data_IF_080207037311
#
_entry.id   IF_080207037311
#
_cell.length_a   1.000
_cell.length_b   1.000
_cell.length_c   1.000
_cell.angle_alpha   90.00
_cell.angle_beta   90.00
_cell.angle_gamma   90.00
#
_symmetry.space_group_name_H-M   'P 1'
#
loop_
_entity.id
_entity.type
_entity.pdbx_description
1 polymer ?
#
# COMPACT_ATOMS: atom_id res chain seq x y z
N UNK A 1 -2.58 30.47 2.41
CA UNK A 1 -1.12 29.21 3.51
C UNK A 1 -2.03 28.12 3.74
N UNK A 2 -1.74 26.82 3.14
CA UNK A 2 -2.01 25.60 3.35
C UNK A 2 -1.30 24.88 4.04
N UNK A 3 -1.31 24.82 5.36
CA UNK A 3 -0.44 24.46 6.61
C UNK A 3 -0.16 22.99 5.60
N UNK A 4 1.05 22.32 5.36
CA UNK A 4 1.55 20.82 5.16
C UNK A 4 0.50 20.11 5.85
N UNK A 5 0.44 18.92 5.54
CA UNK A 5 -0.04 17.75 5.95
C UNK A 5 0.70 16.89 6.94
N UNK A 6 2.32 17.50 6.87
CA UNK A 6 2.84 16.23 7.07
C UNK A 6 3.27 16.15 8.68
N UNK A 7 3.11 17.01 9.40
CA UNK A 7 3.42 17.35 10.80
C UNK A 7 4.42 16.68 11.58
N UNK A 8 5.70 16.73 11.23
CA UNK A 8 6.67 15.73 11.82
C UNK A 8 6.60 14.51 11.67
N UNK A 9 6.13 13.89 10.68
CA UNK A 9 6.10 12.19 10.12
C UNK A 9 7.05 11.76 9.64
N UNK A 10 7.93 11.23 9.95
CA UNK A 10 8.98 10.50 9.37
C UNK A 10 8.72 9.30 8.05
N UNK A 11 9.57 9.43 7.10
CA UNK A 11 9.49 8.67 5.84
C UNK A 11 10.86 8.34 5.71
N UNK A 12 10.98 7.11 5.30
CA UNK A 12 12.28 6.22 4.73
C UNK A 12 12.02 6.72 3.97
N UNK A 13 13.54 7.31 3.38
CA UNK A 13 13.98 6.93 1.75
C UNK A 13 15.21 6.27 1.56
N UNK A 14 14.70 5.14 0.87
CA UNK A 14 16.38 4.03 0.55
C UNK A 14 16.94 4.19 -1.08
N UNK A 15 17.74 5.06 -1.39
CA UNK A 15 18.04 4.64 -2.98
C UNK A 15 19.80 5.24 -2.58
N UNK A 16 20.72 4.44 -3.40
CA UNK A 16 22.13 4.60 -3.81
C UNK A 16 22.57 5.97 -3.98
N UNK A 17 21.35 6.93 -5.13
CA UNK A 17 21.75 7.87 -5.68
C UNK A 17 21.31 9.05 -4.78
N UNK A 18 22.45 9.99 -4.00
CA UNK A 18 22.77 10.48 -3.44
C UNK A 18 21.81 11.76 -3.63
N UNK A 19 21.83 12.21 -5.13
CA UNK A 19 20.70 13.19 -6.11
C UNK A 19 19.12 12.67 -5.79
N UNK A 20 18.96 11.20 -5.86
CA UNK A 20 17.71 11.25 -5.51
C UNK A 20 17.10 11.30 -4.30
N UNK A 21 18.06 11.29 -3.19
CA UNK A 21 17.85 11.10 -1.94
C UNK A 21 17.48 12.90 -1.39
N UNK A 22 18.00 13.27 -1.83
CA UNK A 22 18.42 15.18 -1.79
C UNK A 22 17.03 15.45 -3.04
N UNK A 23 16.86 15.01 -3.69
CA UNK A 23 15.36 15.06 -4.12
C UNK A 23 14.38 15.18 -3.18
N UNK A 24 14.00 14.17 -2.61
CA UNK A 24 13.19 13.76 -1.89
C UNK A 24 13.01 14.30 -0.49
N UNK A 25 14.22 14.87 -0.08
CA UNK A 25 14.38 15.58 1.09
C UNK A 25 13.76 17.55 0.65
N UNK A 26 14.26 17.54 -0.34
CA UNK A 26 13.60 18.66 -1.06
C UNK A 26 12.20 19.09 -1.07
N UNK A 27 11.54 18.13 -1.82
CA UNK A 27 9.95 17.83 -2.25
C UNK A 27 9.61 17.68 -1.02
N UNK A 28 9.84 16.30 -0.20
CA UNK A 28 8.60 16.41 1.00
C UNK A 28 9.11 17.04 2.16
N UNK A 29 10.35 18.10 2.31
CA UNK A 29 10.20 18.78 3.68
C UNK A 29 9.38 19.74 3.84
N UNK A 30 9.35 20.32 2.33
CA UNK A 30 7.90 21.83 2.38
C UNK A 30 6.45 21.50 3.08
N UNK A 31 6.45 20.00 2.63
CA UNK A 31 5.24 19.40 3.05
C UNK A 31 5.00 18.95 4.11
N UNK A 32 6.05 19.50 5.48
CA UNK A 32 6.43 18.77 6.19
C UNK A 32 6.19 17.40 7.42
N UNK A 33 7.15 16.61 6.06
CA UNK A 33 7.63 15.65 6.30
C UNK A 33 8.99 15.27 6.86
N UNK A 34 9.39 14.85 7.70
CA UNK A 34 11.13 14.12 7.84
C UNK A 34 11.35 13.06 7.09
N UNK A 35 12.40 13.22 6.28
CA UNK A 35 13.38 12.19 5.30
C UNK A 35 14.25 11.94 6.17
N UNK A 36 14.09 10.45 6.99
CA UNK A 36 15.66 9.73 7.05
C UNK A 36 15.87 8.62 5.33
N UNK A 37 16.80 9.36 5.50
CA UNK A 37 17.98 9.14 4.57
C UNK A 37 18.41 7.51 4.47
N UNK A 38 18.70 6.23 3.79
CA UNK A 38 19.35 5.22 3.51
C UNK A 38 19.97 4.64 2.60
N UNK A 39 20.78 4.48 2.11
CA UNK A 39 21.53 4.09 0.79
C UNK A 39 21.93 2.76 0.87
N UNK A 40 21.69 2.06 1.28
CA UNK A 40 21.31 0.81 1.27
C UNK A 40 19.84 -0.07 2.28
N UNK A 41 19.86 -1.30 1.87
CA UNK A 41 18.83 -1.85 2.54
C UNK A 41 19.05 -2.39 3.74
N UNK A 42 21.33 -2.89 4.42
CA UNK A 42 21.18 -2.85 5.46
C UNK A 42 20.72 -1.61 6.73
N UNK A 43 21.25 -0.38 5.92
CA UNK A 43 20.80 1.31 6.37
C UNK A 43 19.62 1.44 6.61
N UNK A 44 18.98 1.28 5.38
CA UNK A 44 17.34 1.10 5.59
C UNK A 44 16.35 0.54 7.07
N UNK A 45 17.19 -0.62 7.05
CA UNK A 45 16.58 -1.84 7.90
C UNK A 45 16.81 -1.02 9.54
N UNK A 46 18.56 -0.98 9.60
CA UNK A 46 18.86 -0.19 10.84
C UNK A 46 17.87 1.12 11.34
N UNK A 47 17.31 1.93 10.56
CA UNK A 47 16.84 3.43 10.78
C UNK A 47 15.48 3.00 10.88
N UNK A 48 14.35 2.03 10.45
CA UNK A 48 13.46 1.37 10.70
C UNK A 48 13.25 0.99 11.61
N UNK A 49 14.39 -0.06 12.12
CA UNK A 49 14.11 -0.72 13.85
C UNK A 49 14.60 0.33 15.15
N UNK A 50 15.43 1.50 14.39
CA UNK A 50 15.50 2.77 15.63
C UNK A 50 15.12 3.71 15.70
N UNK A 51 14.12 3.93 14.56
CA UNK A 51 13.41 4.92 14.88
C UNK A 51 11.74 5.38 13.70
N UNK A 52 10.36 5.53 14.95
CA UNK A 52 9.42 4.71 14.08
C UNK A 52 9.33 5.85 12.69
N UNK A 53 9.13 4.98 11.70
CA UNK A 53 8.78 5.36 10.84
C UNK A 53 7.23 5.15 10.08
N UNK A 54 6.35 6.14 9.80
CA UNK A 54 5.51 6.12 8.96
C UNK A 54 5.08 5.60 7.82
N UNK A 55 5.96 6.06 6.14
CA UNK A 55 5.97 5.21 5.35
C UNK A 55 7.13 5.08 4.56
N UNK A 56 7.63 4.06 3.87
CA UNK A 56 8.92 4.24 3.34
C UNK A 56 8.90 4.71 2.12
N UNK A 57 9.80 4.75 1.00
CA UNK A 57 10.17 4.95 -0.38
C UNK A 57 11.33 4.21 -0.51
N UNK A 58 11.41 3.34 -1.13
CA UNK A 58 12.33 2.39 -2.02
C UNK A 58 12.08 2.32 -3.35
N UNK A 59 13.82 2.86 -3.46
CA UNK A 59 14.36 2.04 -4.67
C UNK A 59 14.72 0.79 -4.91
N UNK A 60 14.33 0.23 -6.46
CA UNK A 60 14.86 -1.09 -6.45
C UNK A 60 15.81 -1.42 -6.16
N UNK A 61 17.16 -1.32 -6.95
CA UNK A 61 18.08 -1.56 -7.22
C UNK A 61 18.83 -0.51 -6.07
N UNK A 62 19.60 -1.62 -5.28
CA UNK A 62 20.19 -1.50 -3.90
C UNK A 62 21.57 -1.90 -4.42
N UNK A 63 22.97 -1.13 -3.37
CA UNK A 63 24.08 -2.07 -3.86
C UNK A 63 24.03 -2.99 -2.57
N UNK A 64 23.39 -3.83 -1.77
CA UNK A 64 23.50 -4.59 -1.24
C UNK A 64 22.20 -5.57 -1.55
N UNK A 65 21.50 -5.32 -2.58
CA UNK A 65 20.50 -6.47 -2.70
C UNK A 65 19.36 -5.74 -3.90
N UNK A 66 17.92 -6.15 -3.42
CA UNK A 66 16.53 -6.03 -4.83
C UNK A 66 16.27 -4.82 -3.62
N UNK A 67 15.32 -3.98 -3.66
CA UNK A 67 14.42 -3.43 -3.30
C UNK A 67 12.89 -4.24 -2.94
N UNK A 68 12.94 -5.07 -4.28
CA UNK A 68 11.71 -6.29 -3.73
C UNK A 68 12.19 -6.79 -2.00
N UNK A 69 13.07 -7.07 -2.08
CA UNK A 69 13.42 -7.80 -1.00
C UNK A 69 13.53 -7.32 0.45
N UNK A 70 13.66 -5.60 0.63
CA UNK A 70 13.80 -4.78 1.09
C UNK A 70 12.14 -4.94 1.59
N UNK A 71 11.07 -4.65 0.61
CA UNK A 71 9.91 -4.30 1.00
C UNK A 71 9.53 -5.85 1.46
N UNK A 72 9.50 -7.06 1.19
CA UNK A 72 9.44 -8.29 2.02
C UNK A 72 9.73 -8.01 3.66
N UNK A 73 10.96 -8.06 3.91
CA UNK A 73 11.92 -7.85 5.14
C UNK A 73 10.91 -7.11 6.09
N UNK A 74 10.21 -5.88 5.66
CA UNK A 74 9.64 -4.51 6.21
C UNK A 74 8.17 -5.51 6.13
N UNK A 75 7.65 -6.12 5.40
CA UNK A 75 6.16 -6.50 5.66
C UNK A 75 6.16 -7.63 6.78
N UNK A 76 7.34 -8.44 7.40
CA UNK A 76 7.67 -9.44 8.21
C UNK A 76 6.75 -9.11 9.23
N UNK A 77 6.97 -7.59 9.79
CA UNK A 77 6.85 -6.96 11.02
C UNK A 77 6.39 -5.38 10.92
N UNK A 78 5.71 -5.24 9.49
CA UNK A 78 5.36 -3.93 9.71
C UNK A 78 4.20 -3.61 8.51
N UNK A 79 3.15 -2.76 9.06
CA UNK A 79 2.20 -2.67 7.76
C UNK A 79 2.21 -1.21 7.39
N UNK A 80 3.55 -0.85 7.45
CA UNK A 80 3.49 0.75 6.66
C UNK A 80 3.25 0.79 5.52
N UNK A 81 2.97 1.96 4.96
CA UNK A 81 2.82 2.24 3.20
C UNK A 81 4.42 2.11 2.93
N UNK A 82 4.60 1.54 1.81
CA UNK A 82 5.62 1.54 1.18
C UNK A 82 5.59 1.23 -0.67
N UNK A 83 6.30 2.60 -0.82
CA UNK A 83 6.08 3.39 -2.56
C UNK A 83 7.32 2.56 -3.17
N UNK A 84 7.77 2.04 -4.32
CA UNK A 84 8.68 1.89 -4.87
C UNK A 84 8.71 2.52 -6.01
N UNK A 85 10.15 3.09 -6.07
CA UNK A 85 10.66 4.03 -7.00
C UNK A 85 11.46 2.83 -7.97
N UNK A 86 10.90 3.12 -9.32
CA UNK A 86 11.15 2.08 -10.43
C UNK A 86 11.64 2.70 -11.68
N UNK A 87 12.71 2.32 -12.62
CA UNK A 87 12.74 2.41 -13.91
C UNK A 87 11.67 2.51 -15.31
N UNK A 88 11.89 3.56 -15.98
CA UNK A 88 10.59 3.14 -17.27
C UNK A 88 11.02 1.90 -18.13
N UNK A 89 9.62 1.46 -18.34
CA UNK A 89 9.98 0.36 -19.30
C UNK A 89 10.06 -1.26 -18.47
N UNK A 90 9.99 -0.63 -16.71
CA UNK A 90 9.96 -2.43 -16.09
C UNK A 90 8.67 -2.54 -15.32
N UNK A 91 7.63 -3.09 -16.38
CA UNK A 91 6.03 -3.36 -16.00
C UNK A 91 5.90 -4.73 -15.23
N UNK A 92 7.03 -5.40 -15.47
CA UNK A 92 7.17 -7.16 -14.82
C UNK A 92 8.05 -7.07 -13.64
N UNK A 93 8.77 -6.04 -13.12
CA UNK A 93 9.24 -5.55 -11.36
C UNK A 93 8.20 -4.52 -10.93
N UNK A 94 7.74 -3.82 -11.45
CA UNK A 94 6.06 -3.42 -11.18
C UNK A 94 5.04 -4.15 -10.08
N UNK A 95 5.04 -5.27 -10.88
CA UNK A 95 3.91 -6.41 -10.70
C UNK A 95 4.44 -7.18 -9.45
N UNK A 96 5.90 -7.25 -9.63
CA UNK A 96 6.61 -8.47 -8.61
C UNK A 96 7.17 -7.20 -7.47
N UNK A 97 7.20 -5.99 -7.61
CA UNK A 97 7.22 -5.67 -6.34
C UNK A 97 5.82 -5.04 -5.68
N UNK A 98 4.94 -5.08 -6.34
CA UNK A 98 3.43 -5.04 -5.80
C UNK A 98 3.10 -6.35 -5.14
N UNK A 99 3.72 -7.41 -5.62
CA UNK A 99 3.37 -8.92 -5.04
C UNK A 99 4.07 -8.78 -4.24
N UNK A 100 5.36 -8.53 -3.61
CA UNK A 100 6.34 -8.73 -2.60
C UNK A 100 5.51 -8.08 -1.39
N UNK A 101 4.54 -6.56 -1.39
CA UNK A 101 3.56 -6.13 -0.50
C UNK A 101 4.16 -4.71 -0.59
N UNK A 102 4.54 -4.28 -2.13
CA UNK A 102 4.54 -2.42 -1.92
C UNK A 102 3.03 -2.25 -2.55
N UNK A 103 2.80 -1.14 -1.78
CA UNK A 103 1.61 -0.30 -1.94
C UNK A 103 1.44 0.20 -3.41
N UNK A 104 2.45 0.80 -3.47
CA UNK A 104 2.28 2.05 -5.29
C UNK A 104 3.54 1.72 -5.32
N UNK A 105 3.77 2.17 -6.89
CA UNK A 105 5.24 2.17 -7.41
C UNK A 105 4.76 3.81 -7.89
N UNK A 106 6.29 4.58 -8.08
CA UNK A 106 6.44 5.40 -9.07
C UNK A 106 7.95 5.43 -9.80
N UNK A 107 7.68 6.08 -11.08
CA UNK A 107 8.60 5.40 -12.33
C UNK A 107 9.48 6.53 -12.21
N UNK A 108 10.85 6.45 -12.42
CA UNK A 108 11.69 7.92 -12.54
C UNK A 108 12.27 7.95 -13.96
N UNK A 109 12.13 8.85 -14.07
CA UNK A 109 11.73 10.41 -13.70
C UNK A 109 10.36 11.03 -12.82
N UNK A 110 10.20 11.42 -11.78
CA UNK A 110 9.31 11.63 -11.34
C UNK A 110 8.77 13.19 -11.08
N UNK A 111 7.72 13.55 -10.88
CA UNK A 111 7.11 15.01 -10.82
C UNK A 111 6.74 14.96 -9.34
N UNK A 112 7.37 16.33 -8.93
CA UNK A 112 7.17 16.45 -7.26
C UNK A 112 5.91 16.24 -6.49
N UNK A 113 4.95 16.87 -7.52
CA UNK A 113 3.35 17.00 -7.41
C UNK A 113 2.97 15.34 -7.19
N UNK A 114 3.75 14.72 -7.94
CA UNK A 114 3.01 13.32 -8.13
C UNK A 114 3.69 12.34 -6.79
N UNK A 115 5.01 12.73 -6.44
CA UNK A 115 5.18 12.28 -5.11
C UNK A 115 4.54 12.32 -4.13
N UNK A 116 4.45 13.70 -3.70
CA UNK A 116 3.77 14.30 -2.41
C UNK A 116 2.26 13.30 -2.56
N UNK A 117 1.35 13.40 -3.70
CA UNK A 117 0.05 13.12 -3.87
C UNK A 117 -0.17 11.77 -3.13
N UNK A 118 0.77 10.88 -3.95
CA UNK A 118 0.97 9.26 -3.66
C UNK A 118 1.27 9.08 -2.38
N UNK A 119 2.03 9.71 -1.92
CA UNK A 119 2.37 9.39 -0.49
C UNK A 119 1.65 10.07 0.53
N UNK A 120 0.51 10.87 0.43
CA UNK A 120 -0.26 11.47 1.19
C UNK A 120 -1.58 10.60 0.95
N UNK A 121 -1.95 9.94 0.07
CA UNK A 121 -2.99 8.80 -0.30
C UNK A 121 -2.35 7.87 0.43
N UNK A 122 -1.31 7.14 0.10
CA UNK A 122 -0.92 6.04 1.00
C UNK A 122 -0.77 6.44 2.66
N UNK A 123 -0.33 7.45 3.23
CA UNK A 123 -0.39 7.57 4.43
C UNK A 123 -2.74 7.62 4.77
N UNK A 124 -2.79 8.30 4.51
CA UNK A 124 -3.71 8.49 4.65
C UNK A 124 -5.08 7.15 4.98
N UNK A 125 -4.87 6.35 3.61
CA UNK A 125 -5.34 5.08 3.99
C UNK A 125 -4.82 3.79 5.12
N UNK A 126 -3.66 4.63 6.00
CA UNK A 126 -3.24 4.42 6.87
C UNK A 126 -3.75 4.70 8.15
N UNK A 127 -5.06 6.13 7.77
CA UNK A 127 -5.18 6.60 9.39
C UNK A 127 -6.68 5.77 9.62
N UNK A 128 -6.78 5.42 11.06
CA UNK A 128 -8.15 5.03 11.71
C UNK A 128 -9.18 5.90 10.97
N UNK A 129 -10.48 5.52 10.57
CA UNK A 129 -11.58 6.42 10.39
C UNK A 129 -12.39 5.46 11.79
N UNK A 130 -13.35 6.96 12.50
CA UNK A 130 -13.79 6.42 13.40
C UNK A 130 -15.54 6.04 13.39
N UNK A 131 -16.03 5.48 12.20
CA UNK A 131 -16.69 5.05 12.33
C UNK A 131 -17.58 3.74 12.06
N UNK A 132 -16.93 2.91 12.53
CA UNK A 132 -16.99 1.36 12.33
C UNK A 132 -17.64 0.30 13.62
N UNK A 133 -18.10 -0.41 12.83
CA UNK A 133 -18.65 -1.61 13.82
C UNK A 133 -18.14 -2.91 12.74
N UNK A 134 -18.25 -4.13 13.71
CA UNK A 134 -17.37 -5.14 13.31
C UNK A 134 -18.18 -5.96 12.38
N UNK A 135 -17.77 -5.93 10.63
CA UNK A 135 -18.53 -6.98 10.12
C UNK A 135 -18.10 -8.30 9.47
N UNK A 136 -19.20 -9.37 9.77
CA UNK A 136 -18.99 -10.40 10.32
C UNK A 136 -19.72 -11.09 8.78
N UNK A 137 -19.03 -12.37 7.59
CA UNK A 137 -19.45 -12.72 7.00
C UNK A 137 -18.69 -14.36 7.00
N UNK A 138 -19.76 -14.94 6.22
CA UNK A 138 -19.07 -15.99 6.31
C UNK A 138 -17.39 -16.98 6.82
N UNK A 139 -17.44 -16.57 7.99
CA UNK A 139 -15.89 -17.07 8.91
C UNK A 139 -15.15 -15.76 8.94
N UNK A 140 -14.95 -14.63 7.65
CA UNK A 140 -14.58 -13.72 7.63
C UNK A 140 -15.03 -12.58 8.75
N UNK A 141 -14.43 -12.06 9.71
CA UNK A 141 -14.72 -11.24 10.66
C UNK A 141 -13.66 -9.97 10.21
N UNK A 142 -13.84 -8.17 9.89
CA UNK A 142 -13.44 -7.13 9.75
C UNK A 142 -13.51 -6.44 10.97
N UNK A 143 -12.99 -6.13 12.05
CA UNK A 143 -13.16 -4.78 12.85
C UNK A 143 -12.20 -3.65 12.01
N UNK A 144 -13.26 -2.86 11.56
CA UNK A 144 -13.04 -2.00 10.81
C UNK A 144 -12.19 -0.57 12.13
N UNK A 145 -12.90 -0.64 13.10
CA UNK A 145 -12.40 0.36 13.98
C UNK A 145 -10.96 -0.11 14.43
N UNK A 146 -10.70 -1.37 15.33
CA UNK A 146 -9.86 -2.20 15.35
C UNK A 146 -8.52 -2.50 13.93
N UNK A 147 -9.01 -2.15 12.91
CA UNK A 147 -7.82 -2.23 11.96
C UNK A 147 -8.01 -3.38 12.01
N UNK A 148 -8.47 -4.32 12.30
CA UNK A 148 -8.13 -6.08 12.96
C UNK A 148 -9.07 -7.44 11.93
N UNK A 149 -8.42 -7.67 10.85
CA UNK A 149 -9.25 -8.79 10.41
C UNK A 149 -9.13 -10.61 10.69
N UNK A 150 -9.92 -11.23 10.82
CA UNK A 150 -9.75 -12.82 11.45
C UNK A 150 -10.48 -13.37 10.81
N UNK A 151 -10.58 -14.62 10.26
CA UNK A 151 -10.83 -15.81 9.82
C UNK A 151 -10.71 -17.11 10.07
N UNK A 152 -12.03 -17.22 10.54
CA UNK A 152 -12.80 -18.46 11.10
C UNK A 152 -11.73 -18.51 12.76
N UNK A 153 -11.68 -17.43 13.30
CA UNK A 153 -11.01 -17.30 14.53
C UNK A 153 -9.43 -16.88 14.69
N UNK A 154 -9.05 -17.10 13.41
CA UNK A 154 -7.18 -16.90 13.17
C UNK A 154 -6.92 -15.98 12.56
N UNK A 155 -6.10 -14.79 13.69
CA UNK A 155 -5.91 -13.35 12.93
C UNK A 155 -5.40 -13.40 11.43
N UNK A 156 -5.93 -12.29 10.47
CA UNK A 156 -4.91 -12.32 9.16
C UNK A 156 -4.67 -10.79 9.08
N UNK A 157 -3.22 -11.13 8.51
CA UNK A 157 -1.96 -9.51 8.76
C UNK A 157 -2.68 -8.99 7.19
N UNK A 158 -3.01 -7.87 6.63
CA UNK A 158 -2.98 -7.14 5.90
C UNK A 158 -2.23 -5.89 5.89
N UNK A 159 -2.04 -5.46 4.82
CA UNK A 159 -1.31 -4.43 4.80
C UNK A 159 -2.36 -2.99 4.76
N UNK A 160 -2.11 -1.88 5.36
CA UNK A 160 -2.80 -1.22 5.16
C UNK A 160 -3.84 -0.74 3.79
N UNK A 161 -3.14 -0.54 2.52
CA UNK A 161 -3.75 -0.62 1.09
C UNK A 161 -4.70 -1.56 1.45
N UNK A 162 -4.05 -3.11 1.47
CA UNK A 162 -5.35 -4.35 1.39
C UNK A 162 -6.11 -4.48 2.54
N UNK A 163 -5.98 -3.46 3.45
CA UNK A 163 -7.02 -3.27 4.22
C UNK A 163 -8.18 -1.97 4.23
N UNK A 164 -7.27 -1.03 3.66
CA UNK A 164 -8.59 -0.07 2.70
C UNK A 164 -9.44 -0.55 1.52
N UNK A 165 -8.79 -1.59 0.87
CA UNK A 165 -9.37 -2.25 -0.11
C UNK A 165 -10.33 -3.02 0.09
N UNK A 166 -10.24 -4.27 1.31
CA UNK A 166 -11.23 -4.60 2.03
C UNK A 166 -12.60 -3.84 2.70
N UNK A 167 -11.87 -2.46 3.29
CA UNK A 167 -12.76 -1.97 3.94
C UNK A 167 -14.29 -1.59 2.85
N UNK A 168 -13.34 -0.67 1.72
CA UNK A 168 -14.43 -0.31 0.53
C UNK A 168 -15.40 -1.53 0.17
N UNK A 169 -14.61 -2.17 -0.17
CA UNK A 169 -15.62 -3.83 -0.65
C UNK A 169 -16.41 -4.21 0.34
N UNK A 170 -16.15 -4.02 1.61
CA UNK A 170 -17.15 -4.82 2.78
C UNK A 170 -18.25 -3.60 3.01
N UNK A 171 -18.05 -2.59 2.74
CA UNK A 171 -19.13 -1.30 3.15
C UNK A 171 -19.98 -1.63 2.16
N UNK A 172 -19.80 -1.67 0.70
CA UNK A 172 -20.20 -1.84 -0.72
C UNK A 172 -20.36 -3.45 -0.81
N UNK A 173 -20.67 -4.08 0.74
CA UNK A 173 -21.33 -5.80 0.10
C UNK A 173 -22.20 -5.71 -0.61
N UNK A 174 -22.15 -6.89 -1.62
CA UNK A 174 -23.28 -7.08 -2.36
C UNK A 174 -23.23 -6.26 -4.05
N UNK A 175 -22.87 -4.85 -4.15
CA UNK A 175 -22.89 -4.25 -4.92
C UNK A 175 -21.57 -4.05 -5.77
N UNK A 176 -21.19 -4.22 -7.02
CA UNK A 176 -20.30 -3.87 -8.20
C UNK A 176 -19.96 -2.69 -7.98
N UNK A 177 -18.33 -2.75 -7.74
CA UNK A 177 -17.41 -1.54 -7.49
C UNK A 177 -16.34 -2.06 -9.10
N UNK A 178 -16.60 -0.44 -9.49
CA UNK A 178 -16.15 -0.88 -10.79
C UNK A 178 -14.25 -0.20 -10.63
N UNK A 179 -13.76 -0.67 -11.43
CA UNK A 179 -11.93 -0.60 -11.24
C UNK A 179 -11.60 0.81 -10.92
N UNK A 180 -12.52 1.67 -11.54
CA UNK A 180 -12.30 3.39 -11.31
C UNK A 180 -12.73 3.88 -10.01
N UNK A 181 -14.04 3.44 -9.45
CA UNK A 181 -14.88 3.26 -8.10
C UNK A 181 -13.33 2.97 -7.07
N UNK A 182 -13.18 2.16 -6.91
CA UNK A 182 -11.98 1.40 -6.07
C UNK A 182 -10.71 2.15 -6.04
N UNK A 183 -10.33 2.38 -7.33
CA UNK A 183 -9.05 3.27 -7.49
C UNK A 183 -9.08 4.65 -6.65
N UNK A 184 -10.42 4.89 -7.14
CA UNK A 184 -10.24 6.39 -6.81
C UNK A 184 -11.04 6.53 -5.64
N UNK A 185 -11.66 5.38 -5.00
CA UNK A 185 -11.90 5.49 -3.16
C UNK A 185 -10.92 4.86 -2.17
N UNK A 186 -9.90 4.11 -2.96
CA UNK A 186 -8.49 3.27 -1.95
C UNK A 186 -7.41 4.34 -2.26
N UNK A 187 -6.93 4.97 -3.42
CA UNK A 187 -5.64 5.60 -3.88
C UNK A 187 -6.04 6.95 -4.29
N UNK A 188 -7.26 7.36 -4.89
CA UNK A 188 -7.29 8.49 -5.06
C UNK A 188 -7.55 9.03 -6.59
N UNK A 189 -7.97 10.31 -7.24
CA UNK A 189 -8.58 10.20 -8.41
C UNK A 189 -7.18 10.14 -9.38
N UNK A 190 -6.44 10.09 -8.93
CA UNK A 190 -4.56 10.21 -10.22
C UNK A 190 -4.72 9.03 -10.89
N UNK A 191 -5.24 7.80 -9.99
CA UNK A 191 -4.87 6.45 -9.99
C UNK A 191 -6.44 5.91 -10.36
N UNK A 192 -7.10 6.54 -11.22
CA UNK A 192 -8.72 6.21 -11.73
C UNK A 192 -8.31 5.37 -13.12
N UNK A 193 -7.13 5.24 -13.41
CA UNK A 193 -6.94 4.46 -14.75
C UNK A 193 -5.98 3.19 -14.51
N UNK A 194 -5.07 3.52 -13.58
CA UNK A 194 -3.52 1.96 -13.14
C UNK A 194 -4.89 1.33 -12.65
N UNK A 195 -5.28 0.04 -13.34
CA UNK A 195 -6.01 -1.17 -13.47
C UNK A 195 -4.72 -1.79 -12.79
N UNK A 196 -2.91 -1.84 -12.68
CA UNK A 196 -2.22 -2.82 -12.64
C UNK A 196 -1.97 -2.53 -11.22
N UNK A 197 -2.07 -1.41 -10.70
CA UNK A 197 -2.15 -1.39 -8.97
C UNK A 197 -3.32 -2.24 -8.42
N UNK A 198 -4.53 -2.35 -8.79
CA UNK A 198 -5.71 -2.58 -8.13
C UNK A 198 -5.88 -4.10 -8.41
N UNK A 199 -5.25 -4.67 -9.89
CA UNK A 199 -5.02 -6.13 -10.07
C UNK A 199 -4.01 -7.07 -9.27
N UNK A 200 -2.98 -5.93 -9.17
CA UNK A 200 -2.06 -7.16 -7.74
C UNK A 200 -2.06 -6.62 -6.11
N UNK A 201 -3.22 -5.80 -5.55
CA UNK A 201 -3.72 -5.39 -4.96
C UNK A 201 -4.83 -6.92 -4.21
N UNK A 202 -5.61 -6.75 -5.59
CA UNK A 202 -6.86 -7.90 -5.29
C UNK A 202 -5.98 -8.96 -5.34
N UNK A 203 -5.22 -9.66 -6.01
CA UNK A 203 -4.66 -10.43 -6.07
C UNK A 203 -4.16 -10.49 -4.46
N UNK A 204 -3.12 -10.27 -3.92
CA UNK A 204 -2.66 -9.94 -2.62
C UNK A 204 -3.64 -10.51 -1.86
N UNK A 205 -4.80 -9.57 -1.64
CA UNK A 205 -5.64 -9.44 -0.23
C UNK A 205 -6.51 -10.67 -0.48
N UNK A 206 -7.07 -11.40 -2.07
CA UNK A 206 -7.50 -12.72 -1.98
C UNK A 206 -6.72 -13.92 -1.42
N UNK A 207 -5.63 -13.73 -1.55
CA UNK A 207 -4.61 -14.97 -1.16
C UNK A 207 -4.17 -15.30 0.53
N UNK A 208 -4.76 -13.88 0.81
CA UNK A 208 -5.15 -13.51 2.64
C UNK A 208 -6.11 -13.80 3.19
N UNK A 209 -7.01 -13.69 2.40
CA UNK A 209 -8.36 -14.19 3.24
C UNK A 209 -9.42 -14.89 2.44
N UNK A 210 -8.90 -15.30 1.21
CA UNK A 210 -9.58 -16.81 1.04
C UNK A 210 -8.87 -18.08 1.11
N UNK A 211 -9.38 -18.84 1.28
CA UNK A 211 -9.18 -20.33 1.78
C UNK A 211 -8.69 -20.98 0.60
N UNK A 212 -7.56 -21.91 0.55
CA UNK A 212 -6.87 -22.09 -0.99
C UNK A 212 -7.52 -23.53 -1.04
N UNK A 213 -8.23 -24.35 -0.15
CA UNK A 213 -8.95 -25.41 -0.75
C UNK A 213 -10.79 -24.94 -0.87
N UNK A 214 -10.89 -25.05 -2.49
CA UNK A 214 -12.50 -25.47 -3.13
C UNK A 214 -13.39 -24.26 -3.38
N UNK A 215 -14.06 -24.39 -4.26
CA UNK A 215 -14.76 -23.62 -5.25
C UNK A 215 -16.49 -22.66 -3.91
N UNK A 216 -16.03 -22.86 -3.18
CA UNK A 216 -17.49 -22.46 -1.91
C UNK A 216 -16.72 -21.10 -0.97
N UNK A 217 -15.63 -20.52 -1.04
CA UNK A 217 -15.66 -19.23 -0.05
C UNK A 217 -14.60 -18.29 -0.61
N UNK A 218 -15.60 -17.67 -1.68
CA UNK A 218 -14.84 -16.53 -2.47
C UNK A 218 -15.10 -15.70 -1.87
N UNK A 219 -14.75 -14.43 -1.54
CA UNK A 219 -15.48 -13.31 -0.70
C UNK A 219 -15.24 -11.81 -1.69
N UNK A 220 -14.15 -12.14 -2.63
CA UNK A 220 -14.27 -10.85 -3.79
C UNK A 220 -14.24 -11.82 -5.17
N UNK A 221 -15.13 -11.32 -5.72
CA UNK A 221 -15.83 -11.63 -7.13
C UNK A 221 -15.11 -10.94 -8.59
N UNK A 222 -14.67 -11.61 -9.61
CA UNK A 222 -14.28 -10.42 -11.00
C UNK A 222 -15.73 -10.53 -11.40
N UNK A 223 -16.13 -9.21 -11.22
CA UNK A 223 -16.83 -9.08 -13.10
C UNK A 223 -15.93 -8.56 -14.03
N UNK A 224 -15.63 -9.52 -15.12
CA UNK A 224 -14.83 -9.55 -15.98
C UNK A 224 -14.89 -8.22 -16.52
N UNK A 225 -13.72 -7.41 -17.03
CA UNK A 225 -13.90 -5.86 -17.76
C UNK A 225 -14.24 -4.63 -17.04
N UNK A 226 -14.78 -4.97 -15.95
CA UNK A 226 -15.75 -3.69 -15.22
C UNK A 226 -15.15 -3.72 -13.12
N UNK A 227 -15.40 -4.59 -13.03
CA UNK A 227 -14.70 -4.50 -11.55
C UNK A 227 -14.84 -5.71 -10.21
N UNK A 228 -15.04 -5.53 -9.37
CA UNK A 228 -14.87 -6.76 -8.16
C UNK A 228 -16.07 -6.24 -7.10
N UNK A 229 -16.86 -6.98 -6.41
CA UNK A 229 -17.55 -7.27 -6.01
C UNK A 229 -17.38 -8.18 -4.78
N UNK A 230 -17.86 -7.51 -3.26
CA UNK A 230 -17.45 -8.13 -2.06
C UNK A 230 -18.91 -9.37 -2.08
N UNK A 231 -18.88 -10.34 -1.87
CA UNK A 231 -20.24 -11.03 -2.10
C UNK A 231 -19.73 -12.80 -1.07
N UNK A 232 -19.83 -12.40 0.17
CA UNK A 232 -19.32 -13.86 0.72
C UNK A 232 -20.50 -14.47 0.83
N UNK A 233 -20.29 -15.81 0.40
CA UNK A 233 -21.56 -16.98 0.70
C UNK A 233 -21.12 -17.85 1.63
#
# INVERSE_FOLDING_TARGET
MTGGSGNGRRILACDDELRILRALKLVLRPEGFEVLAAASMEEALNVVALSPVEAAIVDLVLPDGNGIDLCKRLREWSSMPIIVLSAVGEEEEKVRALRAGADDYITKPFGPQELVARLEAALRRASPDPEDSVIAASGLEVDLAAHSVRRDGADIHLTRTEFALLRVLVRNRGRLMTHRDLLVDVWGIEYADDITVLRGQIANLRRKIEPDAGPRRHYVRTEPGIGYRFDPK
#
